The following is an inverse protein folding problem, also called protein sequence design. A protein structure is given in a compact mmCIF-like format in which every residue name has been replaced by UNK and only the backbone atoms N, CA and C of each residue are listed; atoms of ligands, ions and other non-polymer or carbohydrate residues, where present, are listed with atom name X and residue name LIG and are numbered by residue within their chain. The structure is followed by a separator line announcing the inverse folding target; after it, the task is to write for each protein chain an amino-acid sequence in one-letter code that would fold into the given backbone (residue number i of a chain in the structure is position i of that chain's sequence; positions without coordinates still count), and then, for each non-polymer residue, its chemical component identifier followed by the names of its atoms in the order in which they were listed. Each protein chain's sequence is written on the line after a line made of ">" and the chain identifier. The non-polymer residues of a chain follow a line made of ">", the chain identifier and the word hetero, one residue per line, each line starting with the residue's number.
data_IF_579050340989
#
_entry.id   IF_579050340989
#
_cell.length_a   1.000
_cell.length_b   1.000
_cell.length_c   1.000
_cell.angle_alpha   90.00
_cell.angle_beta   90.00
_cell.angle_gamma   90.00
#
_symmetry.space_group_name_H-M   'P 1'
#
loop_
_entity.id
_entity.type
_entity.pdbx_description
1 polymer ?
#
# COMPACT_ATOMS: atom_id res chain seq x y z
N UNK A 1 -9.58 -16.05 5.47
CA UNK A 1 -9.01 -15.24 5.59
C UNK A 1 -9.56 -14.21 5.06
N UNK A 2 -10.13 -13.21 5.23
CA UNK A 2 -10.84 -12.30 4.18
C UNK A 2 -9.89 -11.17 4.59
N UNK A 3 -9.75 -10.59 3.17
CA UNK A 3 -8.70 -8.83 2.93
C UNK A 3 -9.80 -8.10 2.93
N UNK A 4 -8.91 -7.52 3.68
CA UNK A 4 -9.80 -5.94 4.23
C UNK A 4 -9.81 -5.15 2.53
N UNK A 5 -11.08 -4.14 2.39
CA UNK A 5 -11.24 -3.58 1.28
C UNK A 5 -10.37 -2.87 0.64
N UNK A 6 -9.74 -2.53 1.84
CA UNK A 6 -8.18 -1.63 1.24
C UNK A 6 -6.85 -2.20 0.60
N UNK A 7 -6.73 -3.75 1.60
CA UNK A 7 -5.56 -4.50 0.84
C UNK A 7 -6.31 -5.23 -0.83
N UNK A 8 -7.56 -5.02 -0.52
CA UNK A 8 -8.05 -6.01 -1.79
C UNK A 8 -7.79 -4.68 -3.24
N UNK A 9 -7.87 -3.27 -2.42
CA UNK A 9 -7.40 -2.07 -3.69
C UNK A 9 -5.96 -1.84 -4.10
N UNK A 10 -5.25 -2.38 -2.87
CA UNK A 10 -4.07 -2.40 -3.36
C UNK A 10 -2.98 -3.43 -4.00
N UNK A 11 -3.56 -4.90 -4.09
CA UNK A 11 -3.66 -6.41 -4.52
C UNK A 11 -3.76 -5.93 -6.19
N UNK A 12 -4.73 -5.40 -6.23
CA UNK A 12 -5.64 -5.17 -7.59
C UNK A 12 -4.99 -3.88 -8.45
N UNK A 13 -4.19 -2.87 -7.56
CA UNK A 13 -3.51 -1.63 -8.08
C UNK A 13 -1.66 -2.05 -8.29
N UNK A 14 -1.86 -3.39 -7.85
CA UNK A 14 -0.25 -3.48 -7.56
C UNK A 14 -0.33 -4.56 -8.77
N UNK A 15 -1.29 -5.48 -9.34
CA UNK A 15 -1.36 -6.00 -10.20
C UNK A 15 -1.24 -5.63 -11.55
N UNK A 16 -1.82 -4.31 -11.56
CA UNK A 16 -2.04 -3.45 -12.77
C UNK A 16 -1.14 -3.21 -12.90
N UNK A 17 -0.20 -2.42 -12.13
CA UNK A 17 0.92 -1.66 -12.31
C UNK A 17 2.00 -3.04 -12.51
N UNK A 18 2.47 -4.10 -12.72
CA UNK A 18 3.14 -5.44 -12.84
C UNK A 18 2.89 -5.66 -14.35
N UNK A 19 1.97 -5.43 -14.27
CA UNK A 19 1.56 -5.98 -16.27
C UNK A 19 1.70 -4.94 -17.08
N UNK A 20 2.14 -3.47 -16.69
CA UNK A 20 1.83 -2.36 -17.14
C UNK A 20 3.54 -2.34 -17.68
N UNK A 21 4.30 -1.95 -16.17
CA UNK A 21 5.76 -2.78 -16.30
C UNK A 21 6.56 -3.38 -16.71
N UNK A 22 6.10 -4.57 -16.69
CA UNK A 22 6.32 -6.05 -17.88
C UNK A 22 6.14 -5.90 -19.27
N UNK A 23 5.23 -5.05 -19.45
CA UNK A 23 5.05 -4.57 -21.49
C UNK A 23 6.15 -3.58 -21.59
N UNK A 24 6.11 -2.32 -20.55
CA UNK A 24 7.31 -1.74 -20.80
C UNK A 24 8.61 -1.92 -21.03
N UNK A 25 8.98 -2.64 -20.32
CA UNK A 25 10.39 -3.66 -19.61
C UNK A 25 10.57 -4.46 -20.08
N UNK A 26 9.89 -5.33 -20.98
CA UNK A 26 9.83 -6.46 -21.33
C UNK A 26 10.65 -7.36 -20.71
N UNK A 27 10.10 -7.60 -19.03
CA UNK A 27 9.92 -8.78 -18.59
C UNK A 27 8.81 -9.40 -17.75
N UNK A 28 8.69 -9.96 -17.08
CA UNK A 28 7.87 -11.02 -16.61
C UNK A 28 6.93 -10.06 -15.51
N UNK A 29 5.50 -10.02 -14.85
CA UNK A 29 4.83 -9.42 -14.19
C UNK A 29 5.46 -9.89 -12.75
N UNK A 30 5.46 -11.16 -12.40
CA UNK A 30 5.62 -11.20 -11.05
C UNK A 30 7.12 -11.45 -11.03
N UNK A 31 8.12 -10.23 -12.12
CA UNK A 31 9.58 -10.28 -11.17
C UNK A 31 8.98 -8.96 -10.13
N UNK A 32 9.51 -9.97 -9.09
CA UNK A 32 9.90 -8.95 -7.58
C UNK A 32 10.95 -7.98 -7.95
N UNK A 33 11.97 -7.80 -8.38
CA UNK A 33 13.21 -6.61 -9.49
C UNK A 33 12.34 -5.67 -9.70
N UNK A 34 11.04 -5.84 -10.20
CA UNK A 34 10.26 -4.16 -10.83
C UNK A 34 10.57 -3.23 -9.81
N UNK A 35 10.06 -3.33 -8.54
CA UNK A 35 10.00 -1.93 -8.24
C UNK A 35 11.15 -1.79 -7.18
N UNK A 36 12.40 -1.61 -7.81
CA UNK A 36 13.92 -1.59 -7.38
C UNK A 36 13.85 -0.88 -8.96
N UNK A 37 13.47 -0.62 -10.02
CA UNK A 37 14.13 -0.62 -11.17
C UNK A 37 13.03 1.17 -11.55
N UNK A 38 13.79 2.12 -11.58
CA UNK A 38 13.44 3.42 -11.84
C UNK A 38 12.42 3.32 -13.03
N UNK A 39 12.85 3.11 -14.11
CA UNK A 39 12.12 3.14 -15.26
C UNK A 39 10.38 2.00 -14.65
N UNK A 40 10.18 1.36 -13.87
CA UNK A 40 9.23 0.82 -13.11
C UNK A 40 7.78 2.06 -12.88
N UNK A 41 8.71 3.34 -12.72
CA UNK A 41 7.35 4.57 -12.24
C UNK A 41 7.16 4.92 -13.65
N UNK A 42 7.37 4.67 -14.85
CA UNK A 42 6.89 5.37 -16.07
C UNK A 42 7.10 6.74 -16.63
N UNK A 43 6.94 6.88 -17.67
CA UNK A 43 7.23 8.74 -18.02
C UNK A 43 6.25 9.30 -17.52
N UNK A 44 5.57 10.55 -17.47
CA UNK A 44 4.51 11.63 -17.25
C UNK A 44 3.77 10.75 -18.49
N UNK A 45 2.41 11.77 -18.33
CA UNK A 45 1.31 11.08 -19.56
C UNK A 45 1.22 9.41 -20.14
N UNK A 46 2.07 8.29 -18.88
CA UNK A 46 1.49 6.83 -19.46
C UNK A 46 0.85 6.27 -18.79
N UNK A 47 0.41 5.19 -19.46
CA UNK A 47 -0.34 4.22 -18.68
C UNK A 47 0.44 3.64 -17.68
N UNK A 48 1.65 3.42 -17.73
CA UNK A 48 2.78 2.98 -16.56
C UNK A 48 2.73 4.01 -15.23
N UNK A 49 2.78 5.53 -15.68
CA UNK A 49 2.98 6.39 -14.86
C UNK A 49 1.54 6.32 -13.79
N UNK A 50 0.20 6.31 -14.55
CA UNK A 50 -1.31 6.11 -13.73
C UNK A 50 -1.25 5.27 -12.94
N UNK A 51 -0.75 4.02 -12.96
CA UNK A 51 -0.69 2.79 -12.20
C UNK A 51 0.10 2.87 -11.46
N UNK A 52 1.28 3.05 -11.60
CA UNK A 52 2.19 3.58 -10.53
C UNK A 52 1.92 4.11 -9.38
N UNK A 53 0.99 5.74 -9.80
CA UNK A 53 0.78 6.97 -8.87
C UNK A 53 -0.69 5.99 -8.14
N UNK A 54 -1.36 5.33 -8.82
CA UNK A 54 -2.64 4.43 -8.00
C UNK A 54 -2.57 3.21 -7.23
N UNK A 55 -1.34 2.67 -7.70
CA UNK A 55 -0.50 1.72 -6.68
C UNK A 55 -0.06 2.59 -5.22
N UNK A 56 0.89 3.63 -5.54
CA UNK A 56 1.03 4.00 -4.17
C UNK A 56 0.09 5.07 -3.68
N UNK A 57 -0.99 5.41 -3.99
CA UNK A 57 -2.08 5.65 -3.11
C UNK A 57 -2.64 4.68 -2.15
N UNK A 58 -2.96 3.60 -3.07
CA UNK A 58 -3.68 2.89 -2.71
C UNK A 58 -3.07 1.61 -1.53
N UNK A 59 -1.26 1.73 -1.72
CA UNK A 59 -0.56 1.18 -0.90
C UNK A 59 -0.56 1.99 1.15
N UNK A 60 -0.16 3.62 0.51
CA UNK A 60 -0.56 4.69 1.50
C UNK A 60 -1.65 4.78 2.34
N UNK A 61 -3.13 3.99 1.77
CA UNK A 61 -4.11 3.95 2.37
C UNK A 61 -4.18 2.56 2.98
N UNK A 62 -3.77 1.54 2.44
CA UNK A 62 -3.68 0.34 3.57
C UNK A 62 -3.19 0.30 4.75
N UNK A 63 -2.21 0.87 4.43
CA UNK A 63 -1.23 1.22 5.92
C UNK A 63 -1.46 2.05 6.52
N UNK A 64 -1.81 3.39 6.22
CA UNK A 64 -2.52 4.46 7.14
C UNK A 64 -3.82 3.47 8.13
N UNK A 65 -4.63 2.76 7.47
CA UNK A 65 -5.42 1.99 8.32
C UNK A 65 -5.05 0.50 9.05
N UNK A 66 -4.00 0.15 8.16
CA UNK A 66 -3.35 -0.65 9.38
C UNK A 66 -2.56 -0.02 10.74
N UNK A 67 -2.50 1.21 10.76
CA UNK A 67 -1.58 2.08 11.96
C UNK A 67 -2.79 2.76 12.80
N UNK A 68 -3.98 2.91 11.88
CA UNK A 68 -4.84 3.66 12.93
C UNK A 68 -5.54 2.96 13.42
N UNK A 69 -5.81 0.88 13.06
CA UNK A 69 -5.93 0.34 14.40
C UNK A 69 -5.06 -0.18 15.05
N UNK A 70 -3.56 -0.08 14.98
CA UNK A 70 -2.97 -0.12 16.10
C UNK A 70 -2.76 1.00 17.44
N UNK A 71 -3.18 2.15 17.23
CA UNK A 71 -3.67 3.18 17.93
C UNK A 71 -4.87 3.20 18.75
N UNK A 72 -6.08 2.58 18.18
CA UNK A 72 -7.34 2.58 19.02
C UNK A 72 -7.46 1.25 20.00
N UNK A 73 -6.39 0.20 19.99
CA UNK A 73 -5.80 -0.89 20.96
C UNK A 73 -5.47 -0.25 22.28
N UNK A 74 -4.94 0.73 22.37
CA UNK A 74 -4.45 1.46 23.58
C UNK A 74 -5.63 2.30 24.71
N UNK A 75 -5.60 0.81 25.40
CA UNK A 75 -6.44 1.06 26.55
C UNK A 75 -6.43 2.60 27.14
N UNK A 76 -7.63 3.19 27.68
CA UNK A 76 -7.43 4.47 28.16
C UNK A 76 -7.12 4.11 29.50
N UNK A 77 -5.94 4.54 29.67
CA UNK A 77 -5.20 4.10 31.40
C UNK A 77 -6.78 5.18 32.32
N UNK A 78 -7.77 4.42 32.74
CA UNK A 78 -8.16 5.06 33.74
C UNK A 78 -6.97 5.83 34.84
N UNK A 79 -6.67 6.69 35.73
CA UNK A 79 -6.14 7.15 36.29
C UNK A 79 -7.10 6.11 37.84
N UNK A 80 -6.62 5.59 38.78
CA UNK A 80 -7.06 4.74 39.68
C UNK A 80 -6.74 5.80 40.96
N UNK A 81 -8.15 5.96 41.62
CA UNK A 81 -8.48 6.72 42.41
C UNK A 81 -7.58 6.68 43.72
N UNK A 82 -6.65 6.01 43.99
CA UNK A 82 -5.42 5.62 45.47
C UNK A 82 -4.18 6.03 45.80
N UNK A 83 -4.45 7.86 45.41
CA UNK A 83 -3.21 8.45 45.90
C UNK A 83 -4.05 9.80 46.22
N UNK A 84 -4.66 9.35 47.85
CA UNK A 84 -4.92 10.55 49.28
C UNK A 84 -5.04 9.24 49.65
N UNK A 85 -3.44 9.54 50.78
CA UNK A 85 -3.17 9.05 52.29
C UNK A 85 -2.37 10.73 52.47
#
# INVERSE_FOLDING_TARGET
>A
MYMSGLELLFVAADATWRCEAAKVLNCKPNDLGLILLPEARGEPDTLLRTAFEVREHAYAMWCQASEGRSVNDACPLTPSPNDRA
#
